data_IF_402359592526
#
_entry.id   IF_402359592526
#
_cell.length_a   1.000
_cell.length_b   1.000
_cell.length_c   1.000
_cell.angle_alpha   90.00
_cell.angle_beta   90.00
_cell.angle_gamma   90.00
#
_symmetry.space_group_name_H-M   'P 1'
#
loop_
_entity.id
_entity.type
_entity.pdbx_description
1 polymer ?
#
# COMPACT_ATOMS: atom_id res chain seq x y z
N UNK A 1 -3.55 15.57 -9.77
CA UNK A 1 -2.45 14.70 -9.81
C UNK A 1 -1.71 16.00 -8.59
N UNK A 2 -1.37 16.76 -9.25
CA UNK A 2 -0.30 17.97 -8.49
C UNK A 2 -1.09 18.18 -6.71
N UNK A 3 -2.28 18.36 -7.17
CA UNK A 3 -3.35 18.62 -5.56
C UNK A 3 -3.05 16.92 -5.01
N UNK A 4 -3.26 16.26 -5.34
CA UNK A 4 -2.78 15.03 -4.27
C UNK A 4 -1.39 14.90 -4.20
N UNK A 5 -0.74 15.16 -4.28
CA UNK A 5 0.96 15.38 -3.93
C UNK A 5 1.21 16.20 -2.71
N UNK A 6 0.62 17.67 -3.04
CA UNK A 6 0.43 18.76 -2.07
C UNK A 6 -0.10 18.41 -1.14
N UNK A 7 -1.45 17.47 -0.94
CA UNK A 7 -2.38 17.18 0.00
C UNK A 7 -1.33 15.89 0.99
N UNK A 8 -0.83 15.24 0.32
CA UNK A 8 -0.02 14.42 1.33
C UNK A 8 1.25 14.66 1.74
N UNK A 9 2.00 15.65 1.00
CA UNK A 9 2.80 16.27 1.70
C UNK A 9 2.55 17.28 2.48
N UNK A 10 1.36 18.33 2.83
CA UNK A 10 1.12 19.23 3.64
C UNK A 10 0.72 18.10 5.16
N UNK A 11 0.01 16.70 4.82
CA UNK A 11 -0.37 15.93 5.70
C UNK A 11 0.88 15.24 6.71
N UNK A 12 2.12 14.65 5.66
CA UNK A 12 3.30 13.63 6.09
C UNK A 12 4.21 14.81 6.54
N UNK A 13 4.42 15.48 5.91
CA UNK A 13 5.67 16.49 5.83
C UNK A 13 6.09 17.26 7.74
N UNK A 14 5.11 17.83 7.83
CA UNK A 14 5.02 18.25 9.56
C UNK A 14 5.38 16.59 10.48
N UNK A 15 4.76 15.67 10.34
CA UNK A 15 4.86 14.67 10.81
C UNK A 15 6.12 14.10 11.31
N UNK A 16 6.79 13.95 9.71
CA UNK A 16 8.40 13.52 9.80
C UNK A 16 9.28 14.46 10.79
N UNK A 17 9.03 15.88 10.84
CA UNK A 17 10.14 16.63 11.40
C UNK A 17 9.49 16.32 13.21
N UNK A 18 8.61 16.37 13.51
CA UNK A 18 7.50 15.95 14.88
C UNK A 18 8.10 14.40 15.54
N UNK A 19 8.20 13.89 15.06
CA UNK A 19 8.10 12.01 15.42
C UNK A 19 9.36 11.57 14.78
N UNK A 20 9.99 10.26 15.42
CA UNK A 20 11.08 9.91 14.72
C UNK A 20 10.70 8.14 14.63
N UNK A 21 9.01 7.34 15.30
CA UNK A 21 8.94 6.13 14.71
C UNK A 21 7.73 5.67 13.93
N UNK A 22 8.30 5.59 13.06
CA UNK A 22 7.29 5.25 11.42
C UNK A 22 5.93 5.17 11.90
N UNK A 23 5.26 4.67 12.41
CA UNK A 23 3.83 4.29 12.92
C UNK A 23 3.01 6.06 13.26
N UNK A 24 4.07 6.45 13.98
CA UNK A 24 3.94 8.21 14.43
C UNK A 24 3.81 9.62 12.74
N UNK A 25 4.94 8.80 12.48
CA UNK A 25 5.43 10.00 11.05
C UNK A 25 3.61 8.67 9.65
N UNK A 26 3.54 7.77 9.78
CA UNK A 26 2.76 7.58 8.72
C UNK A 26 1.20 7.50 9.63
N UNK A 27 0.96 8.57 10.22
CA UNK A 27 -0.20 8.84 11.10
C UNK A 27 -1.25 7.43 11.46
N UNK A 28 -0.48 6.34 12.01
CA UNK A 28 -0.90 5.12 12.31
C UNK A 28 -1.52 5.27 13.98
N UNK A 29 -2.89 4.86 14.24
CA UNK A 29 -3.15 4.55 15.51
C UNK A 29 -1.76 4.22 16.60
N UNK A 30 -1.28 3.05 16.23
CA UNK A 30 -0.40 2.29 16.97
C UNK A 30 0.88 1.79 16.16
N UNK A 31 1.61 1.32 16.79
CA UNK A 31 2.80 0.12 16.11
C UNK A 31 1.52 -1.26 15.68
N UNK A 32 1.41 -1.70 16.77
CA UNK A 32 -0.07 -2.78 16.55
C UNK A 32 -0.84 -2.69 15.21
N UNK A 33 -1.64 -1.59 15.07
CA UNK A 33 -2.21 -1.39 14.04
C UNK A 33 -1.31 -1.72 12.44
N UNK A 34 0.08 -0.89 12.71
CA UNK A 34 0.06 -1.19 11.68
C UNK A 34 0.88 -2.53 11.05
N UNK A 35 1.55 -3.17 12.00
CA UNK A 35 2.00 -4.38 12.05
C UNK A 35 0.80 -5.42 11.75
N UNK A 36 -0.54 -5.17 12.37
CA UNK A 36 -1.51 -6.18 11.99
C UNK A 36 -1.88 -6.22 10.26
N UNK A 37 -1.76 -4.57 9.97
CA UNK A 37 -1.72 -5.16 7.88
C UNK A 37 -0.19 -5.91 7.52
N UNK A 38 0.82 -5.72 7.94
CA UNK A 38 1.86 -6.47 7.36
C UNK A 38 2.04 -8.19 7.91
N UNK A 39 1.21 -8.27 8.79
CA UNK A 39 0.67 -9.93 9.41
C UNK A 39 -0.25 -10.64 8.23
N UNK A 40 -1.72 -9.64 7.84
CA UNK A 40 -2.10 -9.37 6.83
C UNK A 40 -1.44 -10.75 5.26
N UNK A 41 -0.67 -9.23 5.16
CA UNK A 41 0.29 -9.68 3.97
C UNK A 41 0.91 -11.35 3.97
N UNK A 42 1.55 -11.52 5.11
CA UNK A 42 2.55 -12.65 5.17
C UNK A 42 2.05 -13.66 5.73
N UNK A 43 1.21 -13.95 6.12
CA UNK A 43 -0.25 -15.20 6.80
C UNK A 43 -0.69 -15.46 5.60
N UNK A 44 -1.24 -14.45 4.24
CA UNK A 44 -1.88 -15.19 3.16
C UNK A 44 -1.23 -14.81 1.80
N UNK A 45 0.09 -14.48 1.52
CA UNK A 45 1.33 -14.41 0.46
C UNK A 45 2.36 -14.99 0.89
N UNK A 46 2.45 -16.20 0.06
CA UNK A 46 3.96 -16.53 0.22
C UNK A 46 4.90 -15.58 -0.02
N UNK A 47 5.92 -14.93 -0.11
CA UNK A 47 6.82 -13.70 -0.35
C UNK A 47 8.10 -14.80 -0.51
N UNK A 48 8.30 -15.57 0.07
CA UNK A 48 9.74 -16.07 -0.20
C UNK A 48 10.15 -16.53 -1.97
N UNK A 49 11.03 -15.82 -2.04
CA UNK A 49 11.85 -15.95 -3.31
C UNK A 49 11.25 -14.78 -4.69
N UNK A 50 10.15 -13.78 -3.95
CA UNK A 50 9.46 -13.19 -4.71
C UNK A 50 9.76 -11.82 -5.07
N UNK A 51 9.69 -10.80 -6.04
CA UNK A 51 9.95 -9.88 -6.04
C UNK A 51 8.27 -8.77 -5.30
N UNK A 52 8.46 -8.39 -4.58
CA UNK A 52 7.84 -7.29 -3.91
C UNK A 52 7.83 -5.72 -4.57
N UNK A 53 7.07 -5.15 -4.74
CA UNK A 53 6.74 -3.70 -4.98
C UNK A 53 5.83 -3.27 -3.81
N UNK A 54 5.97 -2.52 -2.86
CA UNK A 54 5.32 -1.79 -1.76
C UNK A 54 5.08 -0.20 -2.44
N UNK A 55 3.99 0.01 -2.01
CA UNK A 55 3.81 1.23 -3.06
C UNK A 55 3.09 2.26 -1.83
N UNK A 56 3.67 3.76 -1.57
CA UNK A 56 3.29 3.95 -0.68
C UNK A 56 4.28 3.59 0.46
N UNK A 57 5.13 3.18 0.02
CA UNK A 57 6.63 2.56 1.52
C UNK A 57 6.63 3.46 2.37
N UNK A 58 6.15 4.37 2.47
CA UNK A 58 6.69 5.63 3.16
C UNK A 58 8.02 5.54 4.16
N UNK A 59 8.14 5.24 5.27
CA UNK A 59 9.69 5.55 5.83
C UNK A 59 10.06 4.24 5.94
N UNK A 60 9.85 2.87 5.61
CA UNK A 60 10.43 1.80 4.85
C UNK A 60 9.76 0.83 5.76
N UNK A 61 8.75 0.91 6.38
CA UNK A 61 8.41 0.24 7.92
C UNK A 61 8.31 -1.72 7.57
N UNK A 62 7.75 -1.75 6.30
CA UNK A 62 7.29 -3.07 5.97
C UNK A 62 8.54 -3.57 5.73
N UNK A 63 9.62 -3.15 4.57
CA UNK A 63 10.75 -3.58 4.88
C UNK A 63 11.36 -4.22 5.92
N UNK A 64 11.59 -3.23 6.99
CA UNK A 64 12.05 -3.47 8.66
C UNK A 64 11.40 -4.86 9.10
N UNK A 65 9.73 -4.91 8.98
CA UNK A 65 8.93 -6.00 9.43
C UNK A 65 9.45 -7.43 8.85
N UNK A 66 9.66 -7.59 7.39
CA UNK A 66 10.24 -8.39 6.63
C UNK A 66 11.22 -9.06 7.02
N UNK A 67 12.66 -7.91 6.98
CA UNK A 67 13.67 -8.23 7.33
C UNK A 67 13.67 -8.80 8.75
N UNK A 68 12.82 -8.65 9.84
CA UNK A 68 13.39 -9.13 10.87
C UNK A 68 12.62 -10.97 10.93
N UNK A 69 11.74 -10.82 10.03
CA UNK A 69 11.11 -12.23 9.94
C UNK A 69 11.86 -13.50 9.13
N UNK A 70 12.83 -12.08 8.43
CA UNK A 70 14.12 -13.52 8.02
C UNK A 70 13.56 -14.04 6.67
N UNK A 71 12.52 -13.12 6.20
CA UNK A 71 11.86 -13.63 4.51
C UNK A 71 12.83 -13.39 3.65
N UNK A 72 13.53 -14.75 3.05
CA UNK A 72 13.99 -14.10 1.60
C UNK A 72 13.61 -13.76 0.67
N UNK A 73 13.17 -12.12 0.41
CA UNK A 73 12.58 -12.03 -0.95
C UNK A 73 13.50 -10.60 -1.61
N UNK A 74 13.02 -10.27 -2.83
CA UNK A 74 13.15 -9.24 -3.36
C UNK A 74 12.52 -7.69 -3.29
N UNK A 75 12.52 -6.73 -2.23
CA UNK A 75 11.76 -5.88 -1.65
C UNK A 75 12.34 -4.47 -2.65
N UNK A 76 11.09 -3.60 -3.23
CA UNK A 76 11.18 -2.69 -3.76
C UNK A 76 10.14 -1.62 -3.18
N UNK A 77 10.43 -0.57 -2.59
CA UNK A 77 9.28 0.74 -1.91
C UNK A 77 9.20 1.77 -3.30
N UNK A 78 8.12 2.04 -3.24
CA UNK A 78 7.90 3.88 -3.81
C UNK A 78 7.14 4.51 -3.30
N UNK A 79 7.36 5.60 -2.73
CA UNK A 79 7.07 6.81 -2.38
C UNK A 79 6.81 8.43 -3.26
N UNK A 80 5.31 8.85 -3.08
CA UNK A 80 5.52 10.41 -3.78
C UNK A 80 6.32 11.20 -3.00
N UNK A 81 6.55 10.83 -2.00
CA UNK A 81 7.41 12.21 -1.23
C UNK A 81 8.69 11.82 -0.69
N UNK A 82 9.89 12.51 -1.61
CA UNK A 82 11.20 12.34 -1.49
C UNK A 82 11.39 12.06 0.06
N UNK A 83 11.18 12.89 0.95
CA UNK A 83 11.23 13.06 2.34
C UNK A 83 11.52 11.77 3.06
N UNK A 84 9.91 11.10 2.53
CA UNK A 84 10.02 9.64 3.24
C UNK A 84 11.25 8.63 2.48
N UNK A 85 11.67 8.70 1.06
CA UNK A 85 12.60 8.01 0.60
C UNK A 85 13.69 7.98 1.90
N UNK A 86 13.98 9.56 1.76
CA UNK A 86 15.28 9.85 2.30
C UNK A 86 15.70 9.22 4.03
N UNK A 87 14.01 9.26 4.61
CA UNK A 87 13.81 8.65 6.07
C UNK A 87 14.05 7.05 5.97
N UNK A 88 13.43 6.35 4.58
CA UNK A 88 13.61 5.36 4.68
C UNK A 88 14.56 5.03 4.59
N UNK A 89 15.63 5.77 3.68
CA UNK A 89 17.08 5.02 3.72
C UNK A 89 18.25 5.24 4.95
N UNK A 90 18.01 6.88 6.07
CA UNK A 90 18.07 6.73 7.42
C UNK A 90 18.23 5.01 7.96
N UNK A 91 17.18 5.15 7.66
CA UNK A 91 16.72 3.79 9.06
C UNK A 91 17.21 2.35 8.41
N UNK A 92 16.90 2.06 7.01
CA UNK A 92 17.24 0.93 6.31
C UNK A 92 18.10 1.27 5.03
N UNK A 93 19.18 1.21 5.47
CA UNK A 93 20.34 1.84 4.62
C UNK A 93 20.66 0.97 3.41
N UNK A 94 20.46 -0.65 3.60
CA UNK A 94 19.98 -1.80 2.65
C UNK A 94 18.64 -1.81 1.92
N UNK A 95 17.92 -1.00 2.28
CA UNK A 95 15.98 -1.06 1.40
C UNK A 95 16.62 -0.55 -0.14
N UNK A 96 15.78 -1.03 -1.04
CA UNK A 96 15.31 -0.30 -2.17
C UNK A 96 14.52 0.33 -2.32
N UNK A 97 14.90 1.88 -2.42
CA UNK A 97 13.77 2.60 -2.16
C UNK A 97 13.60 3.80 -3.22
N UNK A 98 13.11 4.22 -3.94
CA UNK A 98 12.68 4.97 -5.02
C UNK A 98 11.37 6.12 -4.53
N UNK A 99 11.71 7.45 -4.85
CA UNK A 99 11.37 8.57 -5.08
C UNK A 99 9.96 8.91 -6.32
N UNK A 100 9.22 8.64 -6.19
CA UNK A 100 8.07 9.23 -7.57
C UNK A 100 6.73 8.61 -7.51
N UNK A 101 6.02 9.05 -8.39
CA UNK A 101 4.50 8.79 -8.95
C UNK A 101 4.21 7.78 -9.84
N UNK A 102 4.35 6.46 -9.19
CA UNK A 102 3.67 5.29 -10.20
C UNK A 102 2.02 5.31 -11.00
N UNK A 103 1.32 6.35 -10.46
CA UNK A 103 0.64 6.47 -11.28
C UNK A 103 0.83 7.42 -12.62
N UNK A 104 1.18 8.16 -12.29
CA UNK A 104 2.00 9.21 -13.52
C UNK A 104 2.64 9.09 -14.29
N UNK A 105 4.24 8.29 -14.20
CA UNK A 105 4.87 8.04 -14.89
C UNK A 105 5.60 6.81 -13.83
N UNK A 106 5.49 5.32 -14.00
CA UNK A 106 6.34 4.47 -13.52
C UNK A 106 7.92 4.31 -13.78
N UNK A 107 8.48 4.50 -12.88
CA UNK A 107 9.78 3.84 -13.20
C UNK A 107 10.16 2.48 -13.29
N UNK A 108 9.29 1.74 -13.26
CA UNK A 108 9.23 -0.05 -13.49
C UNK A 108 8.67 -0.34 -14.60
N UNK A 109 9.26 -1.60 -14.93
CA UNK A 109 8.32 -2.53 -16.36
C UNK A 109 7.02 -2.87 -15.99
N UNK A 110 6.16 -3.24 -17.06
CA UNK A 110 5.10 -4.02 -16.82
C UNK A 110 5.59 -5.17 -16.36
N UNK A 111 4.58 -6.06 -15.27
CA UNK A 111 5.23 -7.39 -15.11
C UNK A 111 6.34 -7.69 -14.30
N UNK A 112 6.71 -6.59 -13.77
CA UNK A 112 7.85 -6.73 -12.80
C UNK A 112 8.18 -7.73 -11.97
N UNK A 113 7.06 -7.24 -11.05
CA UNK A 113 6.81 -7.61 -9.41
C UNK A 113 5.93 -8.90 -9.21
N UNK A 114 5.93 -10.01 -8.67
CA UNK A 114 5.44 -10.98 -8.29
C UNK A 114 4.15 -10.65 -7.23
N UNK A 115 4.44 -9.47 -6.81
CA UNK A 115 3.26 -9.50 -5.71
C UNK A 115 3.26 -7.74 -5.44
N UNK A 116 2.46 -6.76 -5.92
CA UNK A 116 1.98 -5.89 -5.57
C UNK A 116 1.26 -5.12 -4.06
N UNK A 117 1.99 -4.88 -3.04
CA UNK A 117 1.78 -4.38 -1.85
C UNK A 117 1.05 -2.82 -1.65
N UNK A 118 0.10 -2.20 -1.20
CA UNK A 118 -0.13 -0.98 -1.05
C UNK A 118 -1.00 -0.97 0.33
N UNK A 119 -0.51 -0.19 0.97
CA UNK A 119 -0.93 -0.02 2.68
C UNK A 119 -1.34 1.43 3.10
N UNK A 120 -2.43 1.78 3.41
CA UNK A 120 -2.54 3.15 3.88
C UNK A 120 -2.50 4.72 2.74
N UNK A 121 -2.45 4.40 1.36
CA UNK A 121 -2.10 5.05 0.35
C UNK A 121 -3.91 5.70 0.01
N UNK A 122 -4.61 5.23 0.24
CA UNK A 122 -6.08 5.48 -0.29
C UNK A 122 -6.87 6.51 1.63
N UNK A 123 -6.07 6.35 2.78
CA UNK A 123 -7.14 6.69 4.03
C UNK A 123 -7.13 7.91 3.58
N UNK A 124 -6.40 8.62 3.60
CA UNK A 124 -6.32 10.35 3.34
C UNK A 124 -7.10 10.69 2.68
N UNK A 125 -8.11 11.46 3.02
CA UNK A 125 -8.94 11.70 2.38
C UNK A 125 -8.51 13.16 1.44
N UNK A 126 -9.05 12.65 -0.10
CA UNK A 126 -8.47 13.84 -0.94
C UNK A 126 -9.34 14.27 -1.78
N UNK A 127 -10.84 14.13 -1.16
CA UNK A 127 -12.02 14.66 -2.24
C UNK A 127 -12.21 13.63 -3.46
N UNK A 128 -11.22 13.03 -3.64
CA UNK A 128 -11.37 12.48 -5.30
C UNK A 128 -11.07 10.93 -4.90
N UNK A 129 -10.90 10.35 -3.97
CA UNK A 129 -10.85 8.89 -3.48
C UNK A 129 -11.01 8.21 -4.16
N UNK A 130 -12.31 7.72 -4.75
CA UNK A 130 -12.86 6.30 -5.20
C UNK A 130 -12.03 6.85 -6.70
N UNK A 131 -12.33 8.07 -7.59
CA UNK A 131 -11.98 8.41 -8.50
C UNK A 131 -10.19 7.80 -8.78
N UNK A 132 -9.05 8.23 -7.93
CA UNK A 132 -7.88 7.78 -7.92
C UNK A 132 -7.54 6.26 -7.44
N UNK A 133 -8.55 5.41 -6.45
CA UNK A 133 -8.78 4.22 -6.57
C UNK A 133 -8.84 3.97 -8.10
N UNK A 134 -9.83 3.91 -8.68
CA UNK A 134 -10.55 3.38 -10.10
C UNK A 134 -9.25 3.59 -10.73
N UNK A 135 -8.14 4.82 -10.90
CA UNK A 135 -6.74 5.24 -11.61
C UNK A 135 -5.84 4.28 -11.33
N UNK A 136 -5.81 4.01 -9.81
CA UNK A 136 -4.70 2.83 -9.33
C UNK A 136 -4.90 1.44 -9.77
N UNK A 137 -6.07 0.91 -10.07
CA UNK A 137 -6.09 -0.47 -10.32
C UNK A 137 -5.34 -0.81 -11.36
N UNK A 138 -5.77 -0.40 -12.30
CA UNK A 138 -4.80 -0.66 -14.00
C UNK A 138 -3.37 -0.63 -13.44
N UNK A 139 -2.91 0.15 -13.01
CA UNK A 139 -1.63 0.51 -12.98
C UNK A 139 -0.91 -0.37 -11.60
N UNK A 140 -1.78 -1.22 -10.92
CA UNK A 140 -1.19 -2.27 -10.11
C UNK A 140 -1.27 -3.59 -10.45
N UNK A 141 -2.49 -4.18 -11.25
CA UNK A 141 -2.47 -5.30 -12.04
C UNK A 141 -1.48 -5.30 -13.47
N UNK A 142 -1.10 -4.05 -14.06
CA UNK A 142 0.28 -3.85 -14.71
C UNK A 142 1.47 -4.33 -14.44
N UNK A 143 1.54 -4.33 -12.93
CA UNK A 143 2.70 -4.01 -12.68
C UNK A 143 3.30 -5.85 -12.28
N UNK A 144 1.50 -6.18 -11.61
CA UNK A 144 1.87 -7.70 -10.86
C UNK A 144 1.88 -8.60 -11.67
N UNK A 145 2.59 -9.15 -11.02
CA UNK A 145 2.70 -11.08 -12.17
C UNK A 145 1.44 -12.01 -11.36
N UNK A 146 1.49 -11.89 -9.77
CA UNK A 146 0.41 -12.83 -9.33
C UNK A 146 -0.71 -12.27 -8.60
N UNK A 147 0.17 -11.54 -7.50
CA UNK A 147 -1.01 -10.83 -6.56
C UNK A 147 -0.58 -9.29 -6.47
N UNK A 148 -2.53 -8.74 -6.41
CA UNK A 148 -2.02 -7.39 -5.49
C UNK A 148 -2.82 -7.07 -4.57
N UNK A 149 -2.66 -6.82 -3.43
CA UNK A 149 -2.81 -6.98 -2.03
C UNK A 149 -2.27 -5.64 -1.56
N UNK A 150 -4.02 -5.12 -0.52
CA UNK A 150 -3.56 -3.80 -0.71
C UNK A 150 -4.80 -3.59 0.85
N UNK A 151 -4.65 -2.58 1.67
CA UNK A 151 -6.15 -2.41 2.32
C UNK A 151 -6.97 -1.46 2.38
N UNK A 152 -7.84 -0.69 3.03
CA UNK A 152 -8.91 0.28 2.78
C UNK A 152 -9.51 0.76 4.18
N UNK A 153 -9.79 1.49 4.37
CA UNK A 153 -10.87 1.83 5.93
C UNK A 153 -12.36 1.29 5.44
N UNK A 154 -12.91 0.47 5.98
CA UNK A 154 -13.98 0.62 5.93
C UNK A 154 -15.02 1.61 6.91
N UNK A 155 -16.37 2.27 6.61
CA UNK A 155 -16.94 2.70 7.51
C UNK A 155 -17.65 2.12 8.97
N UNK A 156 -17.49 0.89 8.58
CA UNK A 156 -17.87 0.38 10.25
C UNK A 156 -18.89 0.86 11.55
N UNK A 157 -18.56 0.57 12.51
CA UNK A 157 -19.11 1.18 13.54
C UNK A 157 -18.81 2.96 14.12
N UNK A 158 -17.66 2.88 13.69
CA UNK A 158 -16.34 4.05 14.30
C UNK A 158 -17.00 5.37 13.88
N UNK A 159 -16.75 6.70 14.69
CA UNK A 159 -17.09 7.93 14.36
C UNK A 159 -16.14 8.10 12.99
N UNK A 160 -16.88 8.77 11.71
CA UNK A 160 -16.09 8.70 11.02
C UNK A 160 -15.24 10.45 11.05
N UNK A 161 -14.60 10.44 10.67
CA UNK A 161 -13.82 11.94 10.57
C UNK A 161 -13.48 12.30 9.01
N UNK A 162 -13.78 13.65 8.49
CA UNK A 162 -13.24 14.30 7.61
C UNK A 162 -11.98 14.27 7.32
N UNK A 163 -10.98 13.79 7.64
CA UNK A 163 -9.73 13.41 7.08
C UNK A 163 -9.27 12.13 7.05
N UNK A 164 -10.01 10.91 7.17
CA UNK A 164 -9.90 9.95 6.55
C UNK A 164 -11.17 9.76 5.10
N UNK A 165 -10.56 8.86 4.05
CA UNK A 165 -12.08 8.55 3.59
C UNK A 165 -12.53 6.37 3.90
N UNK A 166 -13.62 6.33 3.36
CA UNK A 166 -13.70 5.13 3.89
C UNK A 166 -14.15 4.43 2.60
N UNK A 167 -14.29 3.07 2.32
CA UNK A 167 -14.51 2.78 1.19
C UNK A 167 -15.76 1.48 1.48
N UNK A 168 -16.76 1.42 0.78
CA UNK A 168 -17.31 -0.06 0.65
C UNK A 168 -16.91 -0.60 0.01
N UNK A 169 -16.80 -1.63 1.06
CA UNK A 169 -16.16 -3.15 0.16
C UNK A 169 -17.03 -3.76 -0.32
N UNK A 170 -18.43 -3.77 -0.93
CA UNK A 170 -18.92 -4.26 -1.80
C UNK A 170 -18.60 -3.59 -3.59
N UNK A 171 -18.48 -2.08 -3.65
CA UNK A 171 -18.24 -1.20 -4.60
C UNK A 171 -16.74 -1.47 -4.92
N UNK A 172 -16.08 -1.92 -3.99
CA UNK A 172 -14.34 -2.52 -4.14
C UNK A 172 -14.38 -3.81 -4.90
N UNK A 173 -15.19 -4.24 -4.30
CA UNK A 173 -15.15 -6.08 -4.88
C UNK A 173 -15.64 -5.84 -6.31
N UNK A 174 -16.79 -5.52 -6.48
CA UNK A 174 -17.30 -5.47 -8.09
C UNK A 174 -15.95 -4.61 -9.11
N UNK A 175 -15.28 -3.40 -8.63
CA UNK A 175 -14.34 -3.08 -9.36
C UNK A 175 -12.92 -3.96 -9.51
N UNK A 176 -12.91 -4.23 -8.54
CA UNK A 176 -11.22 -5.55 -8.84
C UNK A 176 -12.01 -6.94 -9.71
N UNK A 177 -13.55 -7.22 -8.87
CA UNK A 177 -13.37 -8.25 -10.16
C UNK A 177 -13.52 -8.31 -11.82
N UNK A 178 -13.08 -6.87 -12.21
CA UNK A 178 -12.74 -6.45 -13.60
C UNK A 178 -11.24 -7.13 -13.74
N UNK A 179 -10.56 -6.95 -12.83
CA UNK A 179 -8.89 -7.04 -13.11
C UNK A 179 -9.07 -8.88 -12.54
N UNK A 180 -9.45 -9.61 -11.37
CA UNK A 180 -9.55 -10.84 -10.95
C UNK A 180 -10.67 -11.44 -10.52
N UNK A 181 -10.35 -12.72 -11.17
CA UNK A 181 -11.94 -13.32 -10.98
C UNK A 181 -11.32 -14.48 -9.06
N UNK A 182 -10.37 -14.50 -8.78
CA UNK A 182 -10.17 -14.70 -7.53
C UNK A 182 -9.52 -13.71 -6.54
N UNK A 183 -10.23 -13.53 -5.57
CA UNK A 183 -10.28 -12.36 -4.72
C UNK A 183 -10.92 -12.85 -3.18
N UNK A 184 -9.81 -12.70 -2.29
CA UNK A 184 -9.86 -12.83 -0.60
C UNK A 184 -10.24 -11.17 -0.10
N UNK A 185 -10.95 -11.31 0.41
CA UNK A 185 -11.07 -10.33 1.61
C UNK A 185 -10.76 -10.61 3.43
N UNK A 186 -10.22 -9.64 3.75
CA UNK A 186 -9.40 -10.51 4.86
C UNK A 186 -9.86 -8.98 5.98
N UNK A 187 -10.52 -9.45 6.99
CA UNK A 187 -11.21 -8.43 7.79
C UNK A 187 -11.49 -8.56 9.53
N UNK A 188 -11.70 -7.88 10.31
CA UNK A 188 -11.40 -8.40 11.64
C UNK A 188 -9.96 -8.04 12.31
N UNK A 189 -9.00 -7.73 11.61
CA UNK A 189 -7.62 -7.97 12.35
C UNK A 189 -7.36 -6.30 12.62
N UNK A 190 -8.01 -5.47 12.52
CA UNK A 190 -8.25 -4.27 13.05
C UNK A 190 -9.85 -3.61 13.00
N UNK A 191 -10.64 -3.19 13.41
CA UNK A 191 -11.86 -3.07 13.55
C UNK A 191 -12.41 -2.48 12.39
N UNK A 192 -11.94 -1.56 11.81
CA UNK A 192 -12.39 -0.56 10.58
C UNK A 192 -11.39 -0.44 9.12
N UNK A 193 -10.94 -1.71 9.09
CA UNK A 193 -9.84 -1.85 8.20
C UNK A 193 -10.19 -3.46 7.62
N UNK A 194 -10.18 -3.31 5.79
CA UNK A 194 -10.05 -4.42 5.49
C UNK A 194 -8.76 -4.69 4.12
N UNK A 195 -8.50 -5.80 4.06
CA UNK A 195 -7.17 -6.35 2.87
C UNK A 195 -7.94 -6.94 1.89
N UNK A 196 -7.85 -6.62 0.55
CA UNK A 196 -8.46 -7.09 -0.51
C UNK A 196 -6.37 -7.61 -0.85
N UNK A 197 -6.76 -9.23 -1.19
CA UNK A 197 -6.45 -10.41 -1.55
C UNK A 197 -6.62 -10.58 -2.92
N UNK A 198 -5.69 -10.57 -4.48
CA UNK A 198 -6.70 -10.74 -6.03
C UNK A 198 -5.49 -11.24 -6.38
N UNK A 199 -5.74 -12.40 -7.31
CA UNK A 199 -4.56 -13.13 -8.30
C UNK A 199 -4.89 -12.64 -9.34
N UNK A 200 -4.02 -12.03 -9.77
CA UNK A 200 -3.67 -11.50 -11.48
C UNK A 200 -4.18 -12.51 -12.42
N UNK A 201 -5.22 -12.14 -12.90
CA UNK A 201 -6.12 -13.12 -14.21
C UNK A 201 -4.78 -13.46 -15.24
N UNK A 202 -4.38 -15.12 -15.31
CA UNK A 202 -4.10 -15.44 -16.43
C UNK A 202 -3.86 -15.45 -17.71
N UNK A 203 -3.53 -14.96 -18.27
CA UNK A 203 -3.26 -14.17 -19.53
C UNK A 203 -3.72 -15.70 -20.43
N UNK A 204 -4.55 -16.20 -20.86
CA UNK A 204 -4.81 -17.30 -21.64
C UNK A 204 -3.57 -17.39 -22.92
N UNK A 205 -3.17 -18.77 -23.07
CA UNK A 205 -2.34 -18.52 -24.37
C UNK A 205 -3.26 -17.96 -25.86
N UNK A 206 -2.59 -17.13 -26.82
CA UNK A 206 -3.50 -17.23 -27.66
C UNK A 206 -2.95 -18.04 -28.47
#
# INVERSE_FOLDING_TARGET
MEDRKRIVANHYEPLLNKYSRGYEILDWESLDCQVKRFEVLTKNVNLSGKKLLDIGCGTGDLFGYLNNLSINLNYYGIDILSKMIERAYEIYPKGRFFSGNIFKESPFSKKQFDVIFCSGVFNLNMGDNEIFFKEALPVFFSHAKEKVVFNLLDPGHFVQTDKYYFFNQKEVLHLIRQYSDDVITVTGYIPNDFTIIADVKKQQPS
#
